data_IF_959763225453
#
_entry.id   IF_959763225453
#
_cell.length_a   1.000
_cell.length_b   1.000
_cell.length_c   1.000
_cell.angle_alpha   90.00
_cell.angle_beta   90.00
_cell.angle_gamma   90.00
#
_symmetry.space_group_name_H-M   'P 1'
#
loop_
_entity.id
_entity.type
_entity.pdbx_description
1 polymer ?
#
# COMPACT_ATOMS: atom_id res chain seq x y z
N UNK A 1 -8.68 6.60 22.98
CA UNK A 1 -7.30 6.94 23.27
C UNK A 1 -6.83 7.58 24.01
N UNK A 2 -6.34 6.94 25.20
CA UNK A 2 -5.70 7.28 26.29
C UNK A 2 -4.59 7.86 26.08
N UNK A 3 -3.90 7.72 25.46
CA UNK A 3 -2.67 8.72 24.61
C UNK A 3 -2.67 9.60 23.68
N UNK A 4 -3.98 9.59 22.94
CA UNK A 4 -4.23 11.07 22.09
C UNK A 4 -4.12 10.01 20.49
N UNK A 5 -3.87 10.38 19.18
CA UNK A 5 -4.15 10.44 18.36
C UNK A 5 -2.85 10.10 17.25
N UNK A 6 -2.47 8.92 16.84
CA UNK A 6 -1.43 8.74 15.91
C UNK A 6 -1.44 8.55 14.72
N UNK A 7 -0.52 9.26 13.67
CA UNK A 7 0.08 8.77 12.16
C UNK A 7 0.69 7.65 12.20
N UNK A 8 0.13 7.14 10.88
CA UNK A 8 1.23 5.77 10.25
C UNK A 8 1.08 5.61 9.29
N UNK A 9 1.97 4.67 8.56
CA UNK A 9 2.09 4.47 7.04
C UNK A 9 2.08 3.00 6.67
N UNK A 10 1.54 2.55 5.86
CA UNK A 10 2.04 1.36 4.97
C UNK A 10 2.00 1.47 3.87
N UNK A 11 3.20 0.55 3.21
CA UNK A 11 3.70 0.89 2.21
C UNK A 11 2.88 -0.31 0.89
N UNK A 12 2.76 -0.30 -0.25
CA UNK A 12 2.65 -0.81 -0.80
C UNK A 12 3.30 -1.07 -2.35
N UNK A 13 3.91 -1.53 -3.13
CA UNK A 13 4.74 -1.81 -3.67
C UNK A 13 3.48 -2.04 -5.44
N UNK A 14 3.89 -1.42 -6.45
CA UNK A 14 2.88 -1.91 -7.62
C UNK A 14 3.80 -2.56 -8.61
N UNK A 15 3.72 -3.87 -8.26
CA UNK A 15 4.48 -4.84 -8.90
C UNK A 15 3.21 -6.16 -9.43
N UNK A 16 2.45 -6.11 -9.37
CA UNK A 16 0.92 -6.46 -10.50
C UNK A 16 -0.03 -5.65 -10.51
N UNK A 17 -1.14 -5.49 -11.27
CA UNK A 17 -2.60 -4.72 -11.27
C UNK A 17 -3.31 -5.34 -9.88
N UNK A 18 -2.60 -6.42 -9.03
CA UNK A 18 -4.28 -6.08 -8.08
C UNK A 18 -2.94 -6.81 -6.67
N UNK A 19 -3.55 -6.43 -5.82
CA UNK A 19 -2.93 -6.90 -4.18
C UNK A 19 -3.86 -8.82 -4.22
N UNK A 20 -3.07 -9.49 -3.80
CA UNK A 20 -3.49 -10.79 -3.10
C UNK A 20 -3.61 -10.58 -1.57
N UNK A 21 -4.01 -12.05 -1.29
CA UNK A 21 -3.98 -12.11 0.07
C UNK A 21 -2.90 -12.53 1.14
N UNK A 22 -1.89 -12.51 0.56
CA UNK A 22 -0.41 -11.84 1.41
C UNK A 22 -0.32 -10.41 1.57
N UNK A 23 -1.27 -9.15 1.43
CA UNK A 23 -0.83 -8.16 1.40
C UNK A 23 -2.04 -7.68 2.90
N UNK A 24 -3.13 -8.17 2.98
CA UNK A 24 -4.66 -8.59 3.64
C UNK A 24 -3.86 -8.21 4.88
N UNK A 25 -3.17 -8.85 6.17
CA UNK A 25 -2.73 -8.95 6.85
C UNK A 25 -2.38 -7.48 7.43
N UNK A 26 -1.59 -6.84 6.51
CA UNK A 26 -1.19 -5.33 6.80
C UNK A 26 -2.65 -4.56 6.72
N UNK A 27 -3.28 -4.40 5.66
CA UNK A 27 -4.78 -3.82 5.16
C UNK A 27 -5.53 -4.03 6.25
N UNK A 28 -5.92 -4.83 7.03
CA UNK A 28 -6.36 -5.19 8.04
C UNK A 28 -5.98 -4.53 9.41
N UNK A 29 -4.94 -4.42 9.48
CA UNK A 29 -4.20 -3.92 10.53
C UNK A 29 -4.29 -2.90 10.36
N UNK A 30 -4.01 -1.83 9.36
CA UNK A 30 -4.26 -0.66 8.66
C UNK A 30 -5.59 -0.27 9.52
N UNK A 31 -6.43 -0.57 8.65
CA UNK A 31 -8.20 -0.49 9.45
C UNK A 31 -8.37 -0.81 10.89
N UNK A 32 -7.62 -1.72 11.42
CA UNK A 32 -8.03 -1.93 12.94
C UNK A 32 -7.41 -0.47 13.70
N UNK A 33 -6.08 -0.14 12.86
CA UNK A 33 -5.93 1.30 13.61
C UNK A 33 -6.87 2.02 13.40
N UNK A 34 -7.14 2.55 12.58
CA UNK A 34 -8.01 3.81 11.82
C UNK A 34 -9.34 3.48 13.05
N UNK A 35 -10.13 2.42 12.71
CA UNK A 35 -11.88 2.29 13.65
C UNK A 35 -10.99 2.57 14.83
N UNK A 36 -9.41 2.81 15.80
CA UNK A 36 -9.09 2.99 16.78
C UNK A 36 -9.17 4.29 17.06
N UNK A 37 -8.95 5.57 16.13
CA UNK A 37 -9.28 6.57 15.64
C UNK A 37 -7.97 7.36 15.26
N UNK A 38 -6.90 6.43 14.62
CA UNK A 38 -5.55 6.46 14.25
C UNK A 38 -5.50 7.08 13.11
N UNK A 39 -4.55 7.80 12.14
CA UNK A 39 -4.56 8.42 10.99
C UNK A 39 -4.21 7.86 10.05
N UNK A 40 -4.79 7.04 9.23
CA UNK A 40 -3.27 5.97 7.78
C UNK A 40 -3.26 6.97 7.13
N UNK A 41 -1.84 6.71 6.59
CA UNK A 41 -1.62 6.84 5.13
C UNK A 41 -1.03 6.08 4.35
N UNK A 42 -1.87 5.44 2.88
CA UNK A 42 -1.17 4.66 2.42
C UNK A 42 -0.90 4.57 1.46
N UNK A 43 0.74 4.41 1.50
CA UNK A 43 1.60 5.12 0.14
C UNK A 43 1.68 3.91 -0.97
N UNK A 44 1.27 4.25 -1.97
CA UNK A 44 1.51 3.56 -2.89
C UNK A 44 3.09 3.84 -3.80
N UNK A 45 3.73 2.46 -3.95
CA UNK A 45 5.49 3.06 -4.56
C UNK A 45 5.58 2.98 -6.11
N UNK A 46 4.69 4.54 -6.44
CA UNK A 46 5.91 4.28 -7.53
C UNK A 46 6.62 4.53 -8.69
N UNK A 47 7.76 5.28 -7.35
CA UNK A 47 8.80 5.65 -7.75
C UNK A 47 9.74 3.79 -7.31
N UNK A 48 9.23 3.45 -6.56
CA UNK A 48 10.26 1.94 -5.89
C UNK A 48 9.67 0.63 -6.79
N UNK A 49 8.45 0.86 -7.09
CA UNK A 49 8.08 -0.33 -7.95
C UNK A 49 8.98 -0.36 -8.86
N UNK A 50 9.70 1.02 -9.63
CA UNK A 50 10.40 0.88 -10.69
C UNK A 50 11.80 0.48 -10.60
N UNK A 51 11.79 0.63 -9.22
CA UNK A 51 13.38 -0.35 -8.97
C UNK A 51 13.22 -1.81 -8.45
N UNK A 52 12.45 -1.94 -8.17
CA UNK A 52 11.85 -3.10 -7.36
C UNK A 52 12.55 -3.50 -5.93
N UNK A 53 12.06 -4.06 -4.90
CA UNK A 53 12.85 -4.15 -3.61
C UNK A 53 13.29 -5.45 -3.70
N UNK A 54 14.32 -5.56 -3.49
CA UNK A 54 15.53 -6.71 -3.82
C UNK A 54 15.49 -7.49 -2.44
N UNK A 55 14.53 -6.92 -1.27
CA UNK A 55 14.41 -8.20 0.02
C UNK A 55 13.70 -9.77 0.02
N UNK A 56 14.93 -10.36 -0.04
CA UNK A 56 14.39 -11.85 0.00
C UNK A 56 14.23 -12.42 -0.83
N UNK A 57 14.82 -11.65 -2.57
CA UNK A 57 14.61 -12.51 -3.46
C UNK A 57 16.15 -12.80 -4.61
N UNK A 58 16.33 -13.79 -5.17
CA UNK A 58 17.60 -14.57 -5.72
C UNK A 58 17.74 -13.60 -6.89
N UNK A 59 16.71 -13.06 -7.64
CA UNK A 59 16.59 -13.16 -9.38
C UNK A 59 16.41 -10.87 -9.14
N UNK A 60 17.21 -10.79 -10.10
CA UNK A 60 16.35 -9.03 -10.30
C UNK A 60 14.96 -9.37 -11.54
N UNK A 61 14.11 -8.50 -10.86
CA UNK A 61 13.37 -8.22 -10.86
C UNK A 61 13.06 -7.63 -12.63
N UNK A 62 12.47 -7.99 -13.38
CA UNK A 62 12.24 -7.40 -15.03
C UNK A 62 11.67 -6.17 -14.51
N UNK A 63 12.56 -4.56 -15.15
CA UNK A 63 11.87 -3.56 -14.49
C UNK A 63 10.54 -3.24 -16.03
N UNK A 64 9.42 -3.12 -15.25
CA UNK A 64 8.22 -2.43 -15.97
C UNK A 64 7.91 -0.92 -17.21
N UNK A 65 7.42 -1.22 -17.97
CA UNK A 65 7.84 0.55 -18.24
C UNK A 65 6.50 1.32 -17.27
N UNK A 66 6.72 2.57 -17.63
CA UNK A 66 6.10 3.18 -16.52
C UNK A 66 4.95 3.58 -16.86
N UNK A 67 4.61 3.35 -17.94
CA UNK A 67 2.93 3.43 -18.35
C UNK A 67 2.01 2.42 -17.40
N UNK A 68 3.16 1.15 -17.22
CA UNK A 68 2.36 0.07 -16.97
C UNK A 68 1.99 0.20 -14.97
N UNK A 69 3.35 0.98 -14.96
CA UNK A 69 3.54 1.04 -13.19
C UNK A 69 2.47 1.49 -12.88
N UNK A 70 2.39 3.32 -13.55
CA UNK A 70 1.29 3.83 -13.39
C UNK A 70 -0.29 3.51 -13.33
N UNK A 71 -0.58 2.42 -14.26
CA UNK A 71 -1.88 1.44 -14.44
C UNK A 71 -1.99 0.51 -12.77
N UNK A 72 -0.61 -0.01 -12.52
CA UNK A 72 -0.83 -0.76 -11.30
C UNK A 72 -1.29 -0.02 -10.21
N UNK A 73 -0.56 1.30 -9.85
CA UNK A 73 -0.68 2.29 -9.06
C UNK A 73 -1.88 2.64 -9.06
N UNK A 74 -3.08 3.06 -9.99
CA UNK A 74 -4.20 3.22 -10.26
C UNK A 74 -5.11 2.44 -9.63
N UNK A 75 -4.98 0.97 -9.98
CA UNK A 75 -5.71 -0.12 -9.69
C UNK A 75 -5.20 -0.14 -7.85
N UNK A 76 -4.13 -0.33 -7.56
CA UNK A 76 -4.15 -0.68 -5.90
C UNK A 76 -4.82 0.34 -5.07
N UNK A 77 -4.17 1.64 -5.67
CA UNK A 77 -5.47 2.80 -4.80
C UNK A 77 -6.66 2.45 -4.67
N UNK A 78 -7.27 2.19 -5.83
CA UNK A 78 -8.87 1.49 -5.68
C UNK A 78 -9.04 0.76 -5.16
N UNK A 79 -8.21 0.05 -4.84
CA UNK A 79 -8.50 -1.63 -4.35
C UNK A 79 -8.20 -1.14 -2.37
N UNK A 80 -7.32 -0.47 -2.18
CA UNK A 80 -7.10 0.30 -0.76
C UNK A 80 -8.32 1.04 -0.38
N UNK A 81 -8.80 1.99 -1.21
CA UNK A 81 -9.84 2.73 -0.97
C UNK A 81 -11.32 1.95 -0.40
N UNK A 82 -11.07 1.01 -0.65
CA UNK A 82 -12.46 0.41 -0.13
C UNK A 82 -12.04 -0.18 1.42
N UNK A 83 -10.86 -0.67 1.43
CA UNK A 83 -10.90 -0.66 3.08
C UNK A 83 -10.45 0.43 4.03
N UNK A 84 -10.01 1.13 3.74
CA UNK A 84 -9.15 2.46 4.37
C UNK A 84 -9.91 3.85 3.87
N UNK A 85 -10.55 4.58 4.77
CA UNK A 85 -11.49 5.42 4.68
C UNK A 85 -10.45 6.63 4.49
N UNK A 86 -10.13 7.80 3.63
CA UNK A 86 -9.08 8.39 3.09
C UNK A 86 -9.80 10.11 3.34
N UNK A 87 -10.77 10.07 3.50
CA UNK A 87 -12.02 11.45 3.75
C UNK A 87 -11.90 12.25 4.78
N UNK A 88 -12.20 10.88 5.88
CA UNK A 88 -12.42 11.66 7.38
C UNK A 88 -12.07 11.27 7.83
N UNK A 89 -10.08 10.90 7.60
CA UNK A 89 -8.97 10.30 8.49
C UNK A 89 -7.81 11.71 8.48
#
# INVERSE_FOLDING_TARGET
LEEGQVSYYTGYDPTADSLHLGHLVAILTSRRLQLAGHKPYALVGGATGLIGDPSFKDAERSLQTKDTVEGWVKSIQGQLSRFLDFENG
#
